data_IF_352307492637
#
_entry.id   IF_352307492637
#
_cell.length_a   1.000
_cell.length_b   1.000
_cell.length_c   1.000
_cell.angle_alpha   90.00
_cell.angle_beta   90.00
_cell.angle_gamma   90.00
#
_symmetry.space_group_name_H-M   'P 1'
#
loop_
_entity.id
_entity.type
_entity.pdbx_description
1 polymer ?
#
# COMPACT_ATOMS: atom_id res chain seq x y z
N UNK A 1 2.34 10.88 15.36
CA UNK A 1 1.96 10.11 14.15
C UNK A 1 3.43 10.53 13.15
N UNK A 2 4.27 9.86 12.71
CA UNK A 2 5.46 9.71 11.89
C UNK A 2 5.20 9.37 10.53
N UNK A 3 5.67 10.50 9.50
CA UNK A 3 5.37 10.89 8.28
C UNK A 3 6.37 9.78 7.69
N UNK A 4 6.23 8.33 6.81
CA UNK A 4 6.85 7.58 6.37
C UNK A 4 7.17 7.96 5.06
N UNK A 5 8.36 7.70 4.91
CA UNK A 5 9.18 8.09 3.34
C UNK A 5 8.16 7.83 2.18
N UNK A 6 7.52 6.33 1.66
CA UNK A 6 7.01 6.50 0.63
C UNK A 6 5.48 7.78 0.63
N UNK A 7 4.69 7.90 1.78
CA UNK A 7 4.12 8.85 2.04
C UNK A 7 4.34 10.57 1.29
N UNK A 8 5.24 10.58 2.47
CA UNK A 8 6.34 11.31 2.27
C UNK A 8 6.35 12.24 0.94
N UNK A 9 7.11 11.43 0.11
CA UNK A 9 7.28 11.25 -1.34
C UNK A 9 6.14 11.28 -2.29
N UNK A 10 4.93 10.83 -2.03
CA UNK A 10 3.78 11.21 -3.21
C UNK A 10 3.22 12.32 -2.23
N UNK A 11 3.39 13.01 -1.21
CA UNK A 11 3.04 14.50 -0.64
C UNK A 11 3.71 15.27 -1.75
N UNK A 12 5.27 15.16 -1.15
CA UNK A 12 6.05 16.03 -1.68
C UNK A 12 5.27 16.22 -3.58
N UNK A 13 4.89 15.14 -4.19
CA UNK A 13 4.54 14.89 -5.66
C UNK A 13 3.20 15.67 -5.82
N UNK A 14 2.49 15.35 -5.76
CA UNK A 14 1.18 16.38 -5.12
C UNK A 14 1.56 17.28 -5.21
N UNK A 15 2.40 17.98 -3.68
CA UNK A 15 2.84 19.22 -3.90
C UNK A 15 3.24 20.09 -4.93
N UNK A 16 3.71 19.46 -5.81
CA UNK A 16 4.64 19.68 -6.75
C UNK A 16 3.29 19.86 -8.01
N UNK A 17 2.81 18.86 -8.30
CA UNK A 17 1.12 19.09 -9.02
C UNK A 17 0.66 19.90 -8.83
N UNK A 18 0.63 20.83 -7.69
CA UNK A 18 -0.20 21.84 -7.48
C UNK A 18 0.81 22.67 -6.73
N UNK A 19 1.65 23.48 -7.64
CA UNK A 19 2.85 24.26 -7.27
C UNK A 19 1.85 25.82 -7.16
N UNK A 20 0.97 25.83 -7.41
CA UNK A 20 0.16 26.82 -7.75
C UNK A 20 -0.99 27.32 -6.58
N UNK A 21 -1.32 25.92 -6.19
CA UNK A 21 -2.21 26.04 -4.70
C UNK A 21 -2.64 27.07 -3.86
N UNK A 22 -3.86 28.12 -3.65
CA UNK A 22 -3.67 28.98 -2.73
C UNK A 22 -3.10 28.52 -0.99
N UNK A 23 -1.99 29.17 -0.38
CA UNK A 23 -1.99 28.67 0.93
C UNK A 23 -2.91 28.11 2.37
N UNK A 24 -4.13 28.69 2.08
CA UNK A 24 -5.06 28.42 3.02
C UNK A 24 -5.86 27.51 2.11
N UNK A 25 -5.57 26.99 1.20
CA UNK A 25 -6.10 25.60 0.32
C UNK A 25 -6.61 24.41 0.96
N UNK A 26 -7.20 23.40 0.26
CA UNK A 26 -7.36 22.02 0.84
C UNK A 26 -6.31 21.26 0.19
N UNK A 27 -5.50 20.97 0.76
CA UNK A 27 -4.44 20.15 0.47
C UNK A 27 -5.24 18.98 -0.59
N UNK A 28 -5.88 18.31 -0.37
CA UNK A 28 -6.66 17.55 -1.58
C UNK A 28 -7.56 18.53 -1.93
N UNK A 29 -7.79 18.93 -2.79
CA UNK A 29 -9.27 19.77 -3.30
C UNK A 29 -10.17 18.70 -4.06
N UNK A 30 -11.56 19.08 -4.51
CA UNK A 30 -11.89 18.93 -5.64
C UNK A 30 -11.80 19.38 -6.85
N UNK A 31 -12.11 18.95 -7.92
CA UNK A 31 -11.52 19.69 -9.48
C UNK A 31 -11.99 21.03 -9.24
N UNK A 32 -13.05 21.59 -8.64
CA UNK A 32 -13.55 23.01 -8.42
C UNK A 32 -12.49 23.84 -7.05
N UNK A 33 -11.92 23.55 -6.98
CA UNK A 33 -11.08 23.57 -5.15
C UNK A 33 -12.05 23.19 -4.02
N UNK A 34 -13.25 22.82 -4.31
CA UNK A 34 -13.80 22.67 -2.68
C UNK A 34 -13.30 21.37 -1.94
N UNK A 35 -14.21 21.16 -0.78
CA UNK A 35 -13.73 19.87 0.09
C UNK A 35 -13.99 18.68 -0.27
N UNK A 36 -13.52 17.86 -0.28
CA UNK A 36 -13.55 16.26 -0.42
C UNK A 36 -14.55 15.79 0.53
N UNK A 37 -15.58 15.41 -0.22
CA UNK A 37 -16.81 14.46 0.75
C UNK A 37 -16.10 12.53 0.37
N UNK A 38 -16.78 11.76 1.92
CA UNK A 38 -16.22 10.67 1.94
C UNK A 38 -16.83 9.75 0.66
N UNK A 39 -17.79 10.73 0.21
CA UNK A 39 -18.49 9.85 -0.99
C UNK A 39 -17.66 10.21 -2.09
N UNK A 40 -17.00 11.54 -2.89
CA UNK A 40 -16.76 11.96 -3.58
C UNK A 40 -15.28 10.63 -3.57
N UNK A 41 -14.50 10.77 -2.40
CA UNK A 41 -13.06 10.36 -2.27
C UNK A 41 -13.50 8.40 -2.46
N UNK A 42 -14.50 7.76 -2.51
CA UNK A 42 -15.09 6.38 -2.66
C UNK A 42 -15.09 6.33 -4.10
N UNK A 43 -16.41 6.86 -4.79
CA UNK A 43 -16.79 6.96 -5.83
C UNK A 43 -15.90 7.56 -6.70
N UNK A 44 -15.24 8.32 -6.40
CA UNK A 44 -14.18 9.06 -7.84
C UNK A 44 -13.10 8.85 -7.37
N UNK A 45 -12.54 8.50 -6.59
CA UNK A 45 -11.00 8.44 -6.53
C UNK A 45 -10.48 6.74 -6.48
N UNK A 46 -10.86 6.19 -5.01
CA UNK A 46 -10.81 4.76 -4.53
C UNK A 46 -11.54 3.71 -5.86
N UNK A 47 -12.83 3.86 -5.91
CA UNK A 47 -13.22 3.06 -7.24
C UNK A 47 -12.56 3.14 -8.42
N UNK A 48 -12.20 4.19 -8.89
CA UNK A 48 -11.38 4.46 -10.44
C UNK A 48 -9.51 4.28 -10.02
N UNK A 49 -9.52 4.52 -8.80
CA UNK A 49 -8.23 3.91 -8.96
C UNK A 49 -7.90 2.22 -8.82
N UNK A 50 -8.94 1.16 -7.94
CA UNK A 50 -9.14 0.06 -8.23
C UNK A 50 -9.52 -0.44 -9.45
N UNK A 51 -9.85 0.13 -10.06
CA UNK A 51 -10.75 -0.22 -11.72
C UNK A 51 -9.02 0.04 -12.37
N UNK A 52 -8.37 0.77 -12.42
CA UNK A 52 -6.71 0.57 -13.32
C UNK A 52 -5.91 -0.38 -12.70
N UNK A 53 -6.54 -0.69 -11.13
CA UNK A 53 -5.28 -1.50 -10.75
C UNK A 53 -5.40 -2.54 -11.31
N UNK A 54 -6.82 -3.26 -11.00
CA UNK A 54 -7.34 -4.36 -11.83
C UNK A 54 -6.89 -4.77 -13.12
N UNK A 55 -7.04 -3.24 -14.29
CA UNK A 55 -6.52 -3.67 -16.01
C UNK A 55 -5.18 -3.38 -15.49
N UNK A 56 -4.36 -3.46 -14.77
CA UNK A 56 -2.97 -3.73 -14.95
C UNK A 56 -2.79 -5.00 -14.20
N UNK A 57 -3.41 -5.50 -13.27
CA UNK A 57 -3.22 -7.07 -13.03
C UNK A 57 -3.82 -8.21 -14.14
N UNK A 58 -4.59 -7.61 -14.60
CA UNK A 58 -4.99 -8.57 -16.00
C UNK A 58 -4.22 -8.09 -17.44
N UNK A 59 -3.33 -7.10 -17.28
CA UNK A 59 -2.15 -6.97 -18.15
C UNK A 59 -1.46 -8.20 -17.46
N UNK A 60 -1.03 -7.99 -16.37
CA UNK A 60 -0.01 -9.03 -15.80
C UNK A 60 -0.08 -10.41 -15.59
N UNK A 61 -1.36 -10.93 -16.09
CA UNK A 61 -2.27 -12.13 -15.73
C UNK A 61 -1.97 -12.41 -13.91
N UNK A 62 -2.15 -11.52 -13.49
CA UNK A 62 -2.56 -11.26 -11.92
C UNK A 62 -4.15 -11.68 -12.01
N UNK A 63 -4.14 -11.77 -10.82
CA UNK A 63 -5.48 -12.00 -10.07
C UNK A 63 -5.81 -10.52 -9.28
N UNK A 64 -7.12 -10.18 -9.91
CA UNK A 64 -8.11 -8.98 -9.45
C UNK A 64 -7.69 -8.46 -7.87
N UNK A 65 -7.71 -7.60 -7.68
CA UNK A 65 -7.88 -7.21 -6.13
C UNK A 65 -9.02 -7.58 -5.82
N UNK A 66 -9.12 -7.63 -4.56
CA UNK A 66 -10.32 -8.17 -3.19
C UNK A 66 -11.47 -7.24 -4.03
N UNK A 67 -12.95 -7.64 -3.42
CA UNK A 67 -14.65 -7.07 -4.21
C UNK A 67 -14.41 -6.13 -3.09
N UNK A 68 -15.32 -4.86 -2.84
CA UNK A 68 -15.77 -4.24 -1.91
C UNK A 68 -14.40 -3.39 -0.68
N UNK A 69 -13.61 -2.79 -2.00
CA UNK A 69 -11.83 -1.92 -1.10
C UNK A 69 -13.09 -0.69 -0.67
N UNK A 70 -12.95 -0.51 0.58
CA UNK A 70 -13.29 1.38 0.87
C UNK A 70 -12.34 1.70 1.52
N UNK A 71 -12.12 3.22 1.87
CA UNK A 71 -11.41 3.53 3.04
C UNK A 71 -10.99 2.69 4.69
N UNK A 72 -12.29 2.71 4.87
CA UNK A 72 -11.91 1.39 5.69
C UNK A 72 -11.37 0.18 5.91
N UNK A 73 -11.38 -0.03 4.96
CA UNK A 73 -10.49 -1.37 4.27
C UNK A 73 -9.18 -1.48 4.08
N UNK A 74 -8.36 -0.01 3.52
CA UNK A 74 -7.48 0.47 3.30
C UNK A 74 -6.88 0.78 5.04
N UNK A 75 -7.50 1.60 5.37
CA UNK A 75 -7.25 1.92 7.07
C UNK A 75 -6.52 0.53 7.99
N UNK A 76 -7.52 -0.53 7.94
CA UNK A 76 -7.38 -1.52 8.30
C UNK A 76 -5.82 -2.47 7.76
N UNK A 77 -5.54 -2.21 6.24
CA UNK A 77 -4.20 -2.74 5.62
C UNK A 77 -3.47 -1.97 6.34
N UNK A 78 -3.14 -0.82 6.55
CA UNK A 78 -2.32 0.14 7.11
C UNK A 78 -1.46 -0.81 8.39
N UNK A 79 -2.52 -0.66 9.32
CA UNK A 79 -2.62 -0.94 10.51
C UNK A 79 -2.12 -2.66 10.48
N UNK A 80 -2.84 -3.51 9.84
CA UNK A 80 -2.06 -5.00 9.53
C UNK A 80 -0.35 -5.03 9.30
N UNK A 81 -0.39 -4.09 8.14
CA UNK A 81 1.65 -3.89 7.84
C UNK A 81 2.14 -3.38 8.89
N UNK A 82 1.94 -2.72 9.41
CA UNK A 82 2.34 -1.67 10.84
C UNK A 82 2.52 -3.46 11.86
N UNK A 83 1.62 -3.35 12.03
CA UNK A 83 1.47 -5.24 12.33
C UNK A 83 2.81 -5.79 12.38
N UNK A 84 2.60 -6.24 11.04
CA UNK A 84 3.76 -7.16 10.38
C UNK A 84 5.03 -7.32 10.59
N UNK A 85 5.41 -5.75 10.49
CA UNK A 85 6.65 -4.74 10.72
C UNK A 85 6.93 -4.98 11.70
N UNK A 86 6.13 -5.00 13.09
CA UNK A 86 7.05 -5.58 14.09
C UNK A 86 6.73 -4.16 14.99
N UNK A 87 5.99 -3.08 14.09
CA UNK A 87 5.62 -1.86 15.02
C UNK A 87 5.02 -1.74 16.48
N UNK A 88 5.45 -0.95 17.96
CA UNK A 88 4.45 -1.37 18.93
C UNK A 88 3.01 -1.01 19.05
N UNK A 89 2.43 -1.63 19.43
CA UNK A 89 0.97 -1.73 19.55
C UNK A 89 0.37 -0.12 19.59
N UNK A 90 0.84 0.38 20.54
CA UNK A 90 0.63 1.75 21.12
C UNK A 90 1.00 2.42 19.90
N UNK A 91 2.05 2.79 19.19
CA UNK A 91 1.97 3.77 18.24
C UNK A 91 0.98 3.71 17.37
N UNK A 92 0.89 1.99 16.80
CA UNK A 92 -0.26 1.88 16.07
C UNK A 92 -1.76 2.09 15.87
N UNK A 93 -1.92 2.39 17.18
CA UNK A 93 -3.21 2.84 18.26
C UNK A 93 -3.05 4.43 18.23
N UNK A 94 -2.35 5.15 18.54
CA UNK A 94 -2.01 6.03 18.35
C UNK A 94 -2.10 6.78 16.81
N UNK A 95 -1.47 6.37 15.85
CA UNK A 95 -1.78 6.74 14.33
C UNK A 95 -2.90 6.34 13.78
N UNK A 96 -3.39 5.16 13.88
CA UNK A 96 -4.74 4.98 13.89
C UNK A 96 -6.02 6.18 14.50
N UNK A 97 -5.88 6.83 15.42
CA UNK A 97 -6.42 7.65 16.45
C UNK A 97 -7.80 6.65 16.93
N UNK A 98 -7.21 5.60 17.18
CA UNK A 98 -8.05 4.58 18.35
C UNK A 98 -7.87 4.38 19.97
N UNK A 99 -8.99 4.65 20.50
CA UNK A 99 -8.82 4.35 22.08
C UNK A 99 -8.92 3.21 22.48
N UNK A 100 -9.88 2.41 21.64
CA UNK A 100 -9.97 1.00 21.64
C UNK A 100 -9.15 -0.40 21.02
N UNK A 101 -7.79 -1.14 21.56
CA UNK A 101 -7.51 -1.71 20.79
C UNK A 101 -8.01 -3.12 20.30
N UNK A 102 -9.58 -3.12 19.86
CA UNK A 102 -9.99 -3.83 19.29
C UNK A 102 -9.45 -5.12 18.51
N UNK A 103 -8.81 -4.53 17.27
CA UNK A 103 -8.35 -4.94 16.39
C UNK A 103 -6.75 -5.45 16.38
N UNK A 104 -6.14 -4.96 17.79
CA UNK A 104 -4.56 -5.28 17.53
C UNK A 104 -4.30 -6.64 18.02
N UNK A 105 -5.07 -7.58 18.66
CA UNK A 105 -4.81 -8.82 19.31
C UNK A 105 -5.50 -9.68 18.29
N UNK A 106 -6.28 -9.59 17.34
CA UNK A 106 -6.92 -10.52 16.55
C UNK A 106 -6.12 -10.36 15.22
N UNK A 107 -5.45 -9.43 14.70
CA UNK A 107 -4.43 -9.56 13.13
C UNK A 107 -3.06 -10.00 13.73
N UNK A 108 -2.82 -9.85 15.21
CA UNK A 108 -1.57 -10.39 15.09
C UNK A 108 -1.08 -11.50 15.08
N UNK A 109 -2.14 -12.58 15.42
CA UNK A 109 -1.76 -14.16 15.06
C UNK A 109 -1.33 -14.41 13.69
N UNK A 110 -1.83 -13.72 12.54
CA UNK A 110 -1.67 -14.01 11.30
C UNK A 110 -0.45 -13.31 11.32
N UNK A 111 0.02 -11.71 11.54
CA UNK A 111 1.32 -11.14 11.16
C UNK A 111 2.21 -12.37 11.41
N UNK A 112 2.72 -13.35 12.43
CA UNK A 112 3.34 -14.31 12.70
C UNK A 112 4.20 -15.00 11.64
N UNK A 113 3.00 -15.03 10.64
CA UNK A 113 2.84 -16.17 9.54
C UNK A 113 3.94 -15.37 8.08
N UNK A 114 4.49 -14.61 8.24
CA UNK A 114 5.25 -13.99 7.47
C UNK A 114 6.84 -14.25 7.51
N UNK A 115 7.52 -14.77 6.17
CA UNK A 115 9.22 -15.13 6.04
C UNK A 115 9.21 -13.84 6.42
N UNK A 116 10.93 -13.64 6.62
CA UNK A 116 11.61 -12.10 6.57
C UNK A 116 11.73 -11.67 5.79
N UNK A 117 11.89 -12.19 4.55
CA UNK A 117 11.61 -11.55 2.99
C UNK A 117 10.27 -10.70 2.59
N UNK A 118 9.09 -10.93 3.02
CA UNK A 118 8.33 -10.74 2.71
C UNK A 118 8.11 -9.29 3.73
N UNK A 119 8.69 -9.13 5.25
CA UNK A 119 8.86 -8.16 5.99
C UNK A 119 9.87 -7.20 5.59
N UNK A 120 10.73 -7.56 4.86
CA UNK A 120 11.66 -6.75 3.96
C UNK A 120 11.08 -5.99 2.64
N UNK A 121 9.88 -6.73 1.89
CA UNK A 121 9.63 -6.18 0.89
C UNK A 121 8.39 -4.88 1.31
N UNK A 122 7.75 -5.40 2.29
CA UNK A 122 6.66 -4.54 3.24
C UNK A 122 7.15 -3.43 3.58
N UNK A 123 8.79 -3.74 4.31
CA UNK A 123 9.56 -2.54 4.94
C UNK A 123 9.92 -1.58 3.54
N UNK A 124 10.53 -2.07 3.19
CA UNK A 124 10.75 -1.26 1.32
C UNK A 124 9.89 -0.51 1.42
N UNK A 125 8.59 -0.83 0.85
CA UNK A 125 7.38 -0.46 0.45
C UNK A 125 6.83 0.84 1.36
N UNK A 126 6.83 0.99 2.24
CA UNK A 126 6.64 2.20 3.69
C UNK A 126 7.66 2.63 3.58
N UNK A 127 9.14 2.43 3.63
CA UNK A 127 10.31 3.41 4.26
C UNK A 127 10.49 4.41 3.01
N UNK A 128 9.94 3.66 1.68
CA UNK A 128 9.82 4.67 0.39
C UNK A 128 11.29 4.50 -0.81
N UNK A 129 12.10 3.32 -0.09
CA UNK A 129 13.44 3.04 -1.11
C UNK A 129 12.85 2.07 -2.23
N UNK A 130 12.76 2.81 -3.45
CA UNK A 130 13.00 1.57 -4.74
C UNK A 130 12.09 0.78 -4.80
N UNK A 131 10.61 1.65 -4.92
CA UNK A 131 9.12 1.05 -5.65
C UNK A 131 9.11 1.20 -6.98
N UNK A 132 10.11 1.43 -7.73
CA UNK A 132 9.32 1.29 -9.56
C UNK A 132 9.92 -0.03 -9.85
N UNK A 133 9.82 -1.17 -8.65
CA UNK A 133 9.79 -2.66 -9.06
C UNK A 133 8.97 -3.44 -8.62
N UNK A 134 7.31 -3.04 -8.70
CA UNK A 134 6.57 -4.21 -8.73
C UNK A 134 5.81 -4.31 -10.13
N UNK A 135 6.96 -5.04 -10.77
CA UNK A 135 6.50 -5.95 -11.48
C UNK A 135 7.46 -6.76 -12.66
N UNK A 136 8.22 -7.50 -12.07
CA UNK A 136 8.99 -8.34 -12.49
C UNK A 136 8.77 -10.22 -11.64
N UNK A 137 8.32 -10.77 -12.73
CA UNK A 137 8.08 -11.98 -12.50
C UNK A 137 9.80 -12.70 -12.14
N UNK A 138 10.00 -13.79 -11.05
CA UNK A 138 11.00 -14.49 -10.78
C UNK A 138 11.44 -14.74 -12.27
N UNK A 139 12.73 -14.27 -12.74
CA UNK A 139 13.46 -15.35 -13.66
C UNK A 139 13.77 -17.01 -13.31
N UNK A 140 13.39 -17.11 -14.21
CA UNK A 140 13.37 -18.77 -14.04
C UNK A 140 15.03 -18.89 -13.68
N UNK A 141 14.63 -19.95 -12.69
CA UNK A 141 15.88 -20.57 -12.22
C UNK A 141 16.81 -21.48 -13.50
N UNK A 142 17.93 -21.62 -13.81
CA UNK A 142 18.54 -22.31 -14.87
C UNK A 142 18.57 -24.08 -14.69
N UNK A 143 17.32 -24.59 -15.70
CA UNK A 143 17.79 -25.95 -15.06
C UNK A 143 19.12 -26.33 -15.56
N UNK A 144 19.95 -27.50 -15.07
CA UNK A 144 21.17 -27.87 -15.13
C UNK A 144 20.89 -28.95 -15.91
N UNK A 145 21.72 -28.32 -17.40
CA UNK A 145 21.70 -29.17 -18.38
C UNK A 145 22.89 -30.83 -17.79
N UNK A 146 21.70 -31.86 -17.77
CA UNK A 146 22.65 -33.37 -17.00
C UNK A 146 22.88 -34.06 -18.89
N UNK A 147 24.16 -33.70 -19.01
CA UNK A 147 24.89 -34.74 -20.34
C UNK A 147 24.63 -35.68 -19.47
N UNK A 148 24.09 -36.75 -20.48
CA UNK A 148 24.44 -38.49 -20.09
C UNK A 148 24.39 -38.59 -21.13
N UNK A 149 26.20 -38.93 -21.49
CA UNK A 149 26.56 -40.30 -22.28
C UNK A 149 26.15 -41.37 -22.16
N UNK A 150 25.53 -42.21 -22.79
CA UNK A 150 25.91 -43.80 -22.71
C UNK A 150 24.59 -44.37 -23.54
N UNK A 151 25.51 -44.69 -25.15
CA UNK A 151 25.77 -46.09 -25.71
C UNK A 151 26.19 -45.63 -26.96
#
# INVERSE_FOLDING_TARGET
MKLRGALRDELVAVRARHSQAPTDGFVFPTLTGGRQSTDNLRSRVLNLAVKRANENFTKQELSPLPDGITPHSLRRTFASVLYALGEDPGIVMDEMGHTHPALALRVYRQSMRRGEDEKAQLRTLIEGNELATIGRPAADAPTETTDRQAA
#
